data_IF_983796258437
#
_entry.id   IF_983796258437
#
_cell.length_a   1.000
_cell.length_b   1.000
_cell.length_c   1.000
_cell.angle_alpha   90.00
_cell.angle_beta   90.00
_cell.angle_gamma   90.00
#
_symmetry.space_group_name_H-M   'P 1'
#
loop_
_entity.id
_entity.type
_entity.pdbx_description
1 polymer ?
#
# COMPACT_ATOMS: atom_id res chain seq x y z
N UNK A 1 30.51 -16.74 -41.34
CA UNK A 1 30.31 -18.26 -40.15
C UNK A 1 30.93 -18.26 -39.07
N UNK A 2 32.11 -18.38 -38.65
CA UNK A 2 32.90 -18.35 -37.34
C UNK A 2 32.48 -17.14 -36.32
N UNK A 3 32.65 -15.76 -36.98
CA UNK A 3 32.24 -14.52 -36.19
C UNK A 3 30.65 -14.52 -35.91
N UNK A 4 29.74 -14.55 -37.12
CA UNK A 4 28.25 -15.17 -36.85
C UNK A 4 27.91 -16.02 -35.28
N UNK A 5 28.47 -17.17 -35.51
CA UNK A 5 28.34 -18.17 -34.75
C UNK A 5 28.64 -17.45 -32.79
N UNK A 6 30.16 -16.84 -33.12
CA UNK A 6 30.61 -16.46 -31.84
C UNK A 6 29.58 -15.23 -31.45
N UNK A 7 29.07 -14.42 -32.46
CA UNK A 7 28.12 -13.50 -32.17
C UNK A 7 26.75 -13.96 -31.59
N UNK A 8 26.44 -14.99 -32.02
CA UNK A 8 25.23 -15.26 -31.49
C UNK A 8 25.16 -15.81 -30.35
N UNK A 9 26.56 -16.61 -29.90
CA UNK A 9 26.39 -17.05 -28.29
C UNK A 9 26.57 -15.45 -27.78
N UNK A 10 27.25 -14.48 -27.84
CA UNK A 10 27.44 -13.26 -26.68
C UNK A 10 25.88 -13.16 -27.09
N UNK A 11 25.36 -12.60 -27.71
CA UNK A 11 23.91 -12.37 -27.58
C UNK A 11 22.39 -13.44 -26.70
N UNK A 12 23.02 -14.84 -26.73
CA UNK A 12 22.28 -15.88 -25.98
C UNK A 12 22.69 -15.28 -24.55
N UNK A 13 24.21 -15.53 -24.56
CA UNK A 13 24.83 -15.25 -23.18
C UNK A 13 23.82 -13.76 -22.39
N UNK A 14 23.93 -12.91 -23.30
CA UNK A 14 23.59 -11.36 -22.77
C UNK A 14 22.02 -11.81 -22.52
N UNK A 15 21.47 -12.50 -23.42
CA UNK A 15 19.26 -12.60 -23.05
C UNK A 15 19.49 -13.73 -21.70
N UNK A 16 20.38 -14.16 -21.21
CA UNK A 16 20.18 -15.31 -20.43
C UNK A 16 20.74 -14.45 -19.13
N UNK A 17 21.77 -13.37 -19.16
CA UNK A 17 21.82 -12.53 -17.71
C UNK A 17 20.83 -11.94 -17.53
N UNK A 18 20.24 -11.41 -18.66
CA UNK A 18 19.07 -10.34 -18.12
C UNK A 18 17.69 -10.90 -17.39
N UNK A 19 17.70 -11.94 -17.74
CA UNK A 19 16.80 -13.19 -17.61
C UNK A 19 17.06 -13.77 -16.12
N UNK A 20 18.37 -13.95 -15.69
CA UNK A 20 18.38 -14.16 -14.63
C UNK A 20 18.20 -12.73 -13.41
N UNK A 21 18.74 -11.75 -14.09
CA UNK A 21 18.33 -10.59 -13.86
C UNK A 21 17.39 -10.23 -13.23
N UNK A 22 16.18 -10.68 -13.86
CA UNK A 22 14.95 -9.99 -13.95
C UNK A 22 14.10 -11.16 -13.30
N UNK A 23 14.64 -12.88 -12.93
CA UNK A 23 14.20 -13.45 -11.59
C UNK A 23 14.86 -13.57 -10.61
N UNK A 24 16.31 -12.95 -10.25
CA UNK A 24 16.44 -12.74 -8.85
C UNK A 24 15.83 -11.26 -8.58
N UNK A 25 15.26 -9.99 -9.48
CA UNK A 25 14.71 -9.21 -8.24
C UNK A 25 13.37 -9.56 -8.48
N UNK A 26 12.90 -10.78 -8.82
CA UNK A 26 11.19 -10.54 -8.52
C UNK A 26 11.84 -11.90 -7.29
N UNK A 27 12.50 -12.58 -7.47
CA UNK A 27 12.60 -13.30 -5.95
C UNK A 27 12.43 -12.76 -4.95
N UNK A 28 13.67 -11.45 -4.94
CA UNK A 28 13.75 -10.59 -3.92
C UNK A 28 13.13 -9.88 -3.78
N UNK A 29 12.45 -9.21 -4.16
CA UNK A 29 10.64 -8.58 -3.89
C UNK A 29 10.07 -9.80 -3.45
N UNK A 30 9.47 -11.15 -4.19
CA UNK A 30 9.11 -11.91 -3.09
C UNK A 30 9.07 -11.60 -1.40
N UNK A 31 10.04 -12.09 -1.17
CA UNK A 31 11.33 -12.41 0.41
C UNK A 31 10.79 -10.83 0.62
N UNK A 32 10.91 -9.78 -0.16
CA UNK A 32 10.45 -8.44 0.82
C UNK A 32 9.26 -8.34 1.14
N UNK A 33 8.20 -9.23 0.33
CA UNK A 33 6.85 -8.72 0.18
C UNK A 33 6.28 -9.95 1.58
N UNK A 34 7.05 -10.88 2.25
CA UNK A 34 7.08 -12.05 2.83
C UNK A 34 7.57 -11.58 4.06
N UNK A 35 8.64 -10.72 4.57
CA UNK A 35 9.43 -10.14 5.36
C UNK A 35 8.37 -8.88 5.61
N UNK A 36 7.50 -8.22 5.18
CA UNK A 36 6.70 -6.75 5.69
C UNK A 36 5.58 -7.83 6.07
N UNK A 37 5.13 -9.00 4.90
CA UNK A 37 3.61 -9.54 6.01
C UNK A 37 3.81 -9.98 7.35
N UNK A 38 5.44 -10.47 7.34
CA UNK A 38 5.32 -11.06 9.04
C UNK A 38 5.38 -9.83 10.08
N UNK A 39 6.07 -8.64 9.46
CA UNK A 39 5.64 -7.77 10.93
C UNK A 39 4.59 -7.24 10.74
N UNK A 40 3.68 -7.36 9.76
CA UNK A 40 2.51 -6.62 9.79
C UNK A 40 1.39 -7.88 10.62
N UNK A 41 1.18 -9.09 10.46
CA UNK A 41 0.67 -10.18 11.37
C UNK A 41 1.33 -9.87 12.76
N UNK A 42 2.83 -9.81 13.11
CA UNK A 42 3.13 -9.50 14.28
C UNK A 42 2.57 -8.31 14.98
N UNK A 43 2.95 -7.33 14.47
CA UNK A 43 2.02 -5.91 15.17
C UNK A 43 0.46 -6.20 15.50
N UNK A 44 -0.60 -6.54 14.54
CA UNK A 44 -1.71 -6.89 14.77
C UNK A 44 -1.96 -7.32 15.69
N UNK A 45 -1.41 -8.89 15.65
CA UNK A 45 -1.40 -10.01 17.01
C UNK A 45 -1.14 -9.17 18.08
N UNK A 46 -0.01 -8.19 18.57
CA UNK A 46 0.49 -7.43 19.30
C UNK A 46 -0.42 -6.48 19.89
N UNK A 47 -1.09 -5.53 18.92
CA UNK A 47 -2.36 -4.65 19.27
C UNK A 47 -3.13 -4.89 18.58
N UNK A 48 -4.03 -5.87 18.49
CA UNK A 48 -5.51 -5.88 17.78
C UNK A 48 -6.54 -5.14 17.81
N UNK A 49 -6.50 -3.99 18.60
CA UNK A 49 -7.64 -2.82 18.64
C UNK A 49 -6.69 -1.90 18.19
N UNK A 50 -5.64 -1.46 18.42
CA UNK A 50 -4.38 -0.30 17.65
C UNK A 50 -3.86 -0.70 16.41
N UNK A 51 -3.75 -1.53 15.74
CA UNK A 51 -3.43 -1.37 14.50
C UNK A 51 -3.98 -2.11 13.85
N UNK A 52 -4.17 -1.34 12.53
CA UNK A 52 -5.32 -1.92 12.02
C UNK A 52 -4.94 -2.93 9.98
N UNK A 53 -4.13 -2.02 9.80
CA UNK A 53 -3.23 -2.56 9.17
C UNK A 53 -2.46 -1.52 7.71
N UNK A 54 -1.93 -2.54 6.72
CA UNK A 54 -1.35 -1.00 5.62
C UNK A 54 -2.26 -0.76 4.68
N UNK A 55 -2.06 0.42 4.38
CA UNK A 55 -3.08 1.03 3.37
C UNK A 55 -3.23 -0.07 2.22
N UNK A 56 -1.91 -0.61 1.25
CA UNK A 56 -2.25 -1.88 0.57
C UNK A 56 -2.60 -3.19 0.82
N UNK A 57 -3.24 -3.11 1.94
CA UNK A 57 -3.92 -4.11 2.73
C UNK A 57 -5.87 -3.92 2.92
N UNK A 58 -5.40 -2.43 3.39
CA UNK A 58 -7.15 -1.94 3.37
C UNK A 58 -8.04 -1.70 2.41
N UNK A 59 -7.11 -0.70 1.25
CA UNK A 59 -7.63 -0.07 -0.02
C UNK A 59 -7.59 -0.79 -1.04
N UNK A 60 -8.79 -1.15 -1.76
CA UNK A 60 -8.59 -1.57 -2.71
C UNK A 60 -9.07 -1.16 -4.24
N UNK A 61 -9.05 -0.62 -5.51
CA UNK A 61 -9.03 0.02 -6.74
C UNK A 61 -10.67 -0.84 -7.17
N UNK A 62 -11.53 0.11 -7.16
CA UNK A 62 -13.32 0.01 -7.51
C UNK A 62 -13.12 -1.09 -8.96
N UNK A 63 -11.82 -0.86 -9.82
CA UNK A 63 -11.58 -1.25 -11.34
C UNK A 63 -9.92 -1.47 -11.63
N UNK A 64 -9.89 -2.28 -11.92
CA UNK A 64 -8.12 -2.62 -12.13
C UNK A 64 -7.31 -1.85 -12.89
N UNK A 65 -8.25 -0.86 -13.87
CA UNK A 65 -7.48 0.35 -14.49
C UNK A 65 -6.98 1.71 -13.74
N UNK A 66 -6.93 1.67 -12.51
CA UNK A 66 -6.85 2.16 -11.48
C UNK A 66 -5.96 1.85 -10.71
N UNK A 67 -5.60 0.67 -10.66
CA UNK A 67 -4.43 -0.14 -9.56
C UNK A 67 -2.97 0.97 -10.06
N UNK A 68 -2.40 1.44 -10.98
CA UNK A 68 -1.54 2.23 -11.32
C UNK A 68 -1.46 3.39 -10.81
N UNK A 69 -2.91 3.88 -11.19
CA UNK A 69 -2.45 5.44 -10.93
C UNK A 69 -2.65 5.50 -9.36
N UNK A 70 -3.49 5.16 -8.32
CA UNK A 70 -3.67 5.02 -7.22
C UNK A 70 -2.34 4.18 -6.81
N UNK A 71 -1.38 3.61 -6.90
CA UNK A 71 -0.52 3.05 -6.15
C UNK A 71 0.44 3.96 -6.47
N UNK A 72 0.64 5.28 -7.72
CA UNK A 72 1.61 5.74 -7.94
C UNK A 72 1.20 7.10 -7.41
N UNK A 73 -0.05 7.70 -6.44
CA UNK A 73 -1.02 8.79 -6.11
C UNK A 73 -0.32 8.32 -4.34
N UNK A 74 -0.64 7.77 -3.99
CA UNK A 74 -0.57 6.92 -2.22
C UNK A 74 1.23 6.48 -2.12
N UNK A 75 2.15 6.10 -3.06
CA UNK A 75 3.26 6.38 -3.46
C UNK A 75 3.59 5.31 -2.09
N UNK A 76 4.84 5.80 -1.36
CA UNK A 76 5.20 4.83 -0.14
C UNK A 76 4.44 4.89 0.72
N UNK A 77 2.71 5.95 1.10
CA UNK A 77 2.12 5.40 2.09
C UNK A 77 1.07 4.39 1.55
N UNK A 78 1.55 3.81 0.59
CA UNK A 78 0.67 2.68 0.21
C UNK A 78 1.50 1.63 1.63
N UNK A 79 2.57 1.72 2.03
CA UNK A 79 3.20 0.72 3.19
C UNK A 79 2.92 1.34 4.32
N UNK A 80 2.17 2.58 4.83
CA UNK A 80 2.13 2.81 6.10
C UNK A 80 1.17 2.59 6.89
N UNK A 81 1.06 2.09 8.26
CA UNK A 81 0.10 1.09 8.85
C UNK A 81 -0.85 2.03 9.21
N UNK A 82 -2.35 2.08 9.15
CA UNK A 82 -3.07 2.75 9.74
C UNK A 82 -3.62 2.30 11.56
N UNK A 83 -3.36 2.88 12.15
CA UNK A 83 -3.47 3.04 13.72
C UNK A 83 -4.51 3.51 14.66
N UNK A 84 -5.25 3.51 15.70
CA UNK A 84 -6.09 3.93 16.69
C UNK A 84 -5.54 5.50 16.65
N UNK A 85 -4.82 5.71 17.91
CA UNK A 85 -4.09 6.64 17.93
C UNK A 85 -2.39 6.99 17.98
N UNK A 86 -2.36 7.82 18.16
CA UNK A 86 -0.86 8.33 18.42
C UNK A 86 -0.15 7.68 19.89
N UNK A 87 -0.59 6.97 20.48
CA UNK A 87 0.22 6.73 21.50
C UNK A 87 0.70 4.88 21.28
N UNK A 88 -0.68 4.35 21.05
CA UNK A 88 -0.39 3.06 19.82
C UNK A 88 1.09 3.38 18.85
N UNK A 89 0.91 4.12 17.85
CA UNK A 89 1.93 4.59 16.83
C UNK A 89 3.37 4.42 17.87
N UNK A 90 3.71 5.29 18.76
CA UNK A 90 4.82 5.09 19.50
C UNK A 90 5.21 3.97 20.13
N UNK A 91 3.85 2.80 20.42
CA UNK A 91 4.62 1.83 21.04
C UNK A 91 4.58 0.81 20.17
N UNK A 92 4.05 1.25 18.59
CA UNK A 92 4.87 0.06 17.58
C UNK A 92 6.05 0.63 17.09
N UNK A 93 6.47 1.74 17.22
CA UNK A 93 7.69 2.27 16.60
C UNK A 93 8.89 1.73 18.15
N UNK A 94 8.99 1.60 19.66
CA UNK A 94 8.96 1.71 20.44
C UNK A 94 9.85 -0.08 20.40
N UNK A 95 8.82 -1.28 19.97
CA UNK A 95 8.58 -1.94 19.44
C UNK A 95 9.35 -2.56 18.70
N UNK A 96 9.19 -2.26 17.17
CA UNK A 96 10.23 -2.41 15.87
C UNK A 96 11.20 -1.55 16.52
N UNK A 97 11.78 -1.30 17.31
CA UNK A 97 13.06 -0.62 17.33
C UNK A 97 14.04 -1.88 18.30
N UNK A 98 13.10 -1.88 19.68
CA UNK A 98 13.75 -3.05 20.75
C UNK A 98 14.07 -4.36 19.72
N UNK A 99 13.09 -4.84 18.91
CA UNK A 99 13.19 -6.21 17.90
C UNK A 99 14.07 -5.72 16.89
N UNK A 100 14.96 -4.12 16.30
CA UNK A 100 15.75 -4.38 15.45
C UNK A 100 15.03 -4.75 14.23
N UNK A 101 13.72 -4.13 14.32
CA UNK A 101 13.18 -4.27 12.59
C UNK A 101 13.35 -2.98 12.07
N UNK A 102 13.12 -3.17 10.52
CA UNK A 102 13.23 -2.01 10.19
C UNK A 102 11.93 -1.21 10.34
N UNK A 103 12.43 -0.01 11.09
CA UNK A 103 11.22 1.37 11.16
C UNK A 103 10.12 1.60 10.19
N UNK A 104 8.53 1.45 10.56
CA UNK A 104 7.82 1.59 9.40
C UNK A 104 6.95 2.73 9.39
N UNK A 105 6.02 3.28 8.73
CA UNK A 105 5.43 4.47 8.73
C UNK A 105 4.13 4.17 9.56
N UNK A 106 3.28 5.12 10.53
CA UNK A 106 2.24 4.39 11.01
C UNK A 106 1.33 5.87 11.10
N UNK A 107 0.00 5.74 10.67
CA UNK A 107 -0.96 6.88 10.61
C UNK A 107 -1.77 6.89 11.65
N UNK A 108 -2.25 7.68 12.83
CA UNK A 108 -3.05 7.76 13.64
C UNK A 108 -4.20 8.31 13.37
N UNK A 109 -5.31 8.02 13.46
CA UNK A 109 -6.80 7.89 13.28
C UNK A 109 -7.36 9.20 14.07
N UNK A 110 -6.43 9.44 15.29
CA UNK A 110 -6.52 10.49 16.13
C UNK A 110 -6.52 11.76 15.60
N UNK A 111 -4.94 11.59 14.97
CA UNK A 111 -4.55 12.94 14.12
C UNK A 111 -4.79 12.84 12.69
N UNK A 112 -5.73 12.07 11.66
CA UNK A 112 -6.35 12.52 10.58
C UNK A 112 -7.22 13.56 10.96
N UNK A 113 -7.43 14.77 10.17
CA UNK A 113 -8.08 15.46 10.07
C UNK A 113 -8.97 15.00 8.98
N UNK A 114 -10.15 15.26 9.36
CA UNK A 114 -11.17 15.11 7.57
C UNK A 114 -10.97 16.47 6.69
N UNK A 115 -10.79 15.73 5.65
CA UNK A 115 -10.73 16.45 4.57
C UNK A 115 -11.94 17.82 4.44
N UNK A 116 -11.62 19.13 4.69
CA UNK A 116 -12.45 20.39 4.42
C UNK A 116 -12.87 20.04 2.99
N UNK A 117 -14.22 19.99 2.80
CA UNK A 117 -14.80 19.89 1.36
C UNK A 117 -14.71 20.92 0.17
N UNK A 118 -13.12 20.06 -0.25
CA UNK A 118 -13.06 20.80 -1.66
C UNK A 118 -13.78 20.32 -2.81
N UNK A 119 -14.33 21.55 -3.38
CA UNK A 119 -15.58 21.29 -4.44
C UNK A 119 -14.92 21.20 -5.70
N UNK A 120 -14.00 19.66 -5.65
CA UNK A 120 -12.75 19.33 -6.78
C UNK A 120 -13.79 18.07 -7.41
N UNK A 121 -14.77 17.86 -6.70
CA UNK A 121 -16.23 16.95 -7.38
C UNK A 121 -16.60 17.78 -9.03
N UNK A 122 -16.64 18.99 -8.42
CA UNK A 122 -16.94 19.75 -10.21
C UNK A 122 -16.15 19.89 -10.51
N UNK A 123 -14.39 19.46 -10.51
CA UNK A 123 -13.55 19.35 -11.55
C UNK A 123 -13.82 18.51 -11.92
N UNK A 124 -14.40 16.98 -12.05
CA UNK A 124 -14.67 15.89 -12.40
C UNK A 124 -16.00 15.41 -12.91
N UNK A 125 -17.08 16.36 -13.07
CA UNK A 125 -18.27 16.18 -13.80
C UNK A 125 -18.58 16.55 -15.15
N UNK A 126 -17.17 16.99 -16.42
CA UNK A 126 -17.65 17.45 -17.55
C UNK A 126 -17.09 16.26 -17.93
N UNK A 127 -16.38 14.93 -18.07
CA UNK A 127 -15.34 14.49 -18.41
C UNK A 127 -15.34 12.98 -17.82
N UNK A 128 -15.74 11.53 -18.52
CA UNK A 128 -15.60 10.48 -18.00
C UNK A 128 -14.13 9.75 -17.84
N UNK A 129 -13.30 10.58 -18.42
CA UNK A 129 -11.93 10.57 -18.19
C UNK A 129 -11.09 11.17 -16.82
N UNK A 130 -11.54 11.69 -16.16
CA UNK A 130 -11.05 12.24 -14.80
C UNK A 130 -11.88 12.17 -13.76
N UNK A 131 -11.62 11.20 -13.16
CA UNK A 131 -11.83 11.21 -11.29
C UNK A 131 -11.20 11.24 -10.06
N UNK A 132 -11.68 11.91 -9.48
CA UNK A 132 -10.98 11.94 -7.80
C UNK A 132 -10.98 10.25 -7.28
N UNK A 133 -9.42 10.58 -6.91
CA UNK A 133 -8.83 8.64 -6.53
C UNK A 133 -9.48 8.71 -5.37
N UNK A 134 -10.20 9.08 -4.68
CA UNK A 134 -11.18 9.13 -3.39
C UNK A 134 -12.12 7.92 -3.65
N UNK A 135 -12.92 8.20 -5.23
CA UNK A 135 -14.51 7.83 -5.71
C UNK A 135 -13.76 6.53 -6.44
N UNK A 136 -12.19 6.16 -6.34
CA UNK A 136 -11.94 5.24 -7.34
C UNK A 136 -11.11 3.93 -6.59
N UNK A 137 -11.25 3.74 -4.52
CA UNK A 137 -10.59 3.04 -3.80
C UNK A 137 -12.26 2.54 -3.27
N UNK A 138 -12.19 1.34 -2.51
CA UNK A 138 -13.03 0.89 -1.89
C UNK A 138 -12.35 -0.55 -0.68
N UNK A 139 -13.56 -0.47 0.19
CA UNK A 139 -12.96 -1.40 1.38
C UNK A 139 -12.18 -2.76 0.95
N UNK A 140 -11.33 -3.31 1.91
CA UNK A 140 -10.86 -4.98 1.30
C UNK A 140 -12.04 -5.75 2.66
N UNK A 141 -13.23 -5.84 2.14
CA UNK A 141 -14.57 -6.36 3.27
C UNK A 141 -13.84 -7.68 3.99
N UNK A 142 -13.20 -8.66 2.89
CA UNK A 142 -12.54 -9.96 2.83
C UNK A 142 -11.55 -9.60 4.36
N UNK A 143 -10.54 -8.79 4.13
CA UNK A 143 -9.80 -8.27 5.16
C UNK A 143 -10.62 -7.69 6.75
N UNK A 144 -11.50 -7.07 6.28
CA UNK A 144 -12.09 -6.40 7.78
C UNK A 144 -13.05 -7.47 8.39
N UNK A 145 -13.40 -8.77 7.65
CA UNK A 145 -13.86 -9.59 7.76
C UNK A 145 -13.20 -10.59 9.26
N UNK A 146 -11.64 -10.83 8.73
CA UNK A 146 -11.10 -11.32 9.57
C UNK A 146 -10.60 -10.87 10.42
N UNK A 147 -10.76 -9.34 10.93
CA UNK A 147 -10.09 -8.61 12.27
C UNK A 147 -11.65 -8.21 13.23
N UNK A 148 -12.10 -9.06 14.38
CA UNK A 148 -12.74 -8.55 14.95
C UNK A 148 -12.91 -7.22 15.42
N UNK A 149 -11.91 -6.60 16.23
CA UNK A 149 -11.58 -5.38 16.81
C UNK A 149 -11.98 -4.14 15.59
N UNK A 150 -12.38 -4.48 14.34
CA UNK A 150 -12.33 -3.12 13.73
C UNK A 150 -13.54 -3.84 12.42
N UNK A 151 -14.63 -4.13 12.98
CA UNK A 151 -14.98 -5.17 12.23
C UNK A 151 -16.50 -3.96 12.04
N UNK A 152 -17.22 -2.64 13.74
CA UNK A 152 -17.87 -1.70 13.11
C UNK A 152 -16.94 -0.53 12.62
N UNK A 153 -15.86 -0.21 13.30
CA UNK A 153 -14.92 1.36 13.22
C UNK A 153 -14.21 1.27 11.79
N UNK A 154 -13.90 0.03 11.45
CA UNK A 154 -12.90 -0.15 10.50
C UNK A 154 -13.39 0.38 8.95
N UNK A 155 -14.42 0.36 8.43
CA UNK A 155 -15.00 0.88 6.90
C UNK A 155 -14.76 2.31 7.27
N UNK A 156 -15.19 2.88 8.43
CA UNK A 156 -15.01 4.41 8.29
C UNK A 156 -13.47 5.07 8.82
N UNK A 157 -13.03 4.16 9.76
CA UNK A 157 -11.37 4.27 9.52
C UNK A 157 -10.41 4.87 8.19
N UNK A 158 -10.97 3.70 7.62
CA UNK A 158 -10.46 3.45 6.11
C UNK A 158 -10.76 4.11 5.03
N UNK A 159 -12.11 4.60 5.06
CA UNK A 159 -12.49 6.01 4.13
C UNK A 159 -12.01 6.99 4.64
N UNK A 160 -11.77 7.45 6.42
CA UNK A 160 -11.17 8.87 6.63
C UNK A 160 -9.46 8.98 6.31
N UNK A 161 -8.84 6.96 6.14
CA UNK A 161 -7.68 7.47 5.95
C UNK A 161 -7.47 7.92 3.89
N UNK A 162 -8.19 7.06 3.38
CA UNK A 162 -8.52 7.47 2.06
C UNK A 162 -8.43 8.77 1.51
N UNK A 163 -9.44 9.35 2.33
CA UNK A 163 -10.06 11.13 2.45
C UNK A 163 -8.61 11.67 2.56
N UNK A 164 -8.20 11.19 3.44
CA UNK A 164 -6.92 12.10 4.34
C UNK A 164 -5.52 12.09 3.30
N UNK A 165 -5.88 10.93 2.32
CA UNK A 165 -4.15 10.48 1.52
C UNK A 165 -4.58 11.06 0.12
N UNK A 166 -6.13 11.03 -0.64
CA UNK A 166 -6.06 11.24 -1.98
C UNK A 166 -6.83 12.54 -1.81
N UNK A 167 -7.10 13.09 -1.09
CA UNK A 167 -7.82 14.01 -1.47
C UNK A 167 -7.41 15.19 -2.14
N UNK A 168 -8.25 15.86 -3.69
CA UNK A 168 -8.00 16.52 -4.40
C UNK A 168 -7.04 15.62 -5.61
N UNK A 169 -6.57 14.73 -5.73
CA UNK A 169 -6.26 13.48 -6.12
C UNK A 169 -6.92 13.03 -7.28
N UNK A 170 -6.98 13.71 -8.83
CA UNK A 170 -7.52 13.48 -10.26
C UNK A 170 -6.75 12.30 -11.06
N UNK A 171 -7.50 11.40 -11.08
CA UNK A 171 -7.07 10.55 -11.78
C UNK A 171 -7.76 9.61 -13.55
#
# INVERSE_FOLDING_TARGET
RFSEFKQTLVEEQQSLRLQLDVAKARRDRLEQLEVRQKVADELRGRFPEGVLGRISELLLPTQKRFDMALQMSLGGMAEAFVVSDAAVARQCVHYLKERRISSETFLPLDRMQDPKDGGFHLLTQGSQVRRLATLCVQHNEKFLQRQEGWRETGPNAIDRTASHLLNGTII
#
